data_IF_126311120615
#
_entry.id   IF_126311120615
#
_cell.length_a   1.000
_cell.length_b   1.000
_cell.length_c   1.000
_cell.angle_alpha   90.00
_cell.angle_beta   90.00
_cell.angle_gamma   90.00
#
_symmetry.space_group_name_H-M   'P 1'
#
loop_
_entity.id
_entity.type
_entity.pdbx_description
1 polymer ?
#
# COMPACT_ATOMS: atom_id res chain seq x y z
N UNK A 1 -0.81 15.26 -3.31
CA UNK A 1 -1.25 13.94 -2.60
C UNK A 1 -2.13 13.73 -1.83
N UNK A 2 -1.67 14.30 -0.40
CA UNK A 2 -2.32 14.66 0.69
C UNK A 2 -3.88 14.71 0.59
N UNK A 3 -4.12 16.64 0.07
CA UNK A 3 -5.17 16.95 -0.36
C UNK A 3 -6.12 16.20 -1.02
N UNK A 4 -6.09 15.76 -2.20
CA UNK A 4 -6.91 14.55 -3.24
C UNK A 4 -6.96 13.76 -2.49
N UNK A 5 -6.01 12.98 -1.08
CA UNK A 5 -6.52 11.84 -0.63
C UNK A 5 -7.63 12.03 0.35
N UNK A 6 -7.11 13.55 1.37
CA UNK A 6 -8.35 13.74 1.94
C UNK A 6 -9.71 14.32 1.49
N UNK A 7 -9.37 14.82 -0.18
CA UNK A 7 -10.87 15.06 -0.95
C UNK A 7 -11.74 14.02 -0.90
N UNK A 8 -11.08 12.73 -1.96
CA UNK A 8 -11.94 11.33 -2.31
C UNK A 8 -12.18 10.54 -0.93
N UNK A 9 -11.42 10.59 0.40
CA UNK A 9 -11.67 10.05 1.24
C UNK A 9 -13.38 10.47 2.17
N UNK A 10 -13.00 11.95 2.08
CA UNK A 10 -14.39 12.68 2.55
C UNK A 10 -15.45 12.30 1.29
N UNK A 11 -15.20 12.69 0.34
CA UNK A 11 -16.88 12.08 -0.47
C UNK A 11 -17.42 10.35 -0.23
N UNK A 12 -15.92 9.74 -0.17
CA UNK A 12 -16.44 8.01 0.20
C UNK A 12 -17.15 8.14 1.98
N UNK A 13 -16.29 9.30 2.65
CA UNK A 13 -17.32 8.94 3.83
C UNK A 13 -18.83 9.50 3.90
N UNK A 14 -19.06 10.53 3.41
CA UNK A 14 -20.33 11.22 3.01
C UNK A 14 -21.11 10.18 2.15
N UNK A 15 -20.70 9.29 1.45
CA UNK A 15 -21.39 8.41 0.67
C UNK A 15 -21.80 6.78 1.48
N UNK A 16 -20.92 6.80 2.64
CA UNK A 16 -21.25 5.80 3.58
C UNK A 16 -22.71 6.26 3.73
N UNK A 17 -22.69 7.47 4.86
CA UNK A 17 -23.58 7.79 5.96
C UNK A 17 -24.59 7.75 5.04
N UNK A 18 -24.75 8.39 3.95
CA UNK A 18 -26.05 8.70 2.54
C UNK A 18 -26.74 7.19 2.62
N UNK A 19 -25.92 6.01 2.43
CA UNK A 19 -26.42 4.46 2.48
C UNK A 19 -26.54 3.98 3.51
N UNK A 20 -26.02 4.53 4.59
CA UNK A 20 -26.52 3.94 5.48
C UNK A 20 -27.88 4.28 6.28
N UNK A 21 -28.15 5.92 6.21
CA UNK A 21 -29.69 6.00 5.49
C UNK A 21 -30.69 5.93 5.28
N UNK A 22 -30.24 4.85 3.67
CA UNK A 22 -31.19 4.60 3.08
C UNK A 22 -30.99 3.03 2.85
N UNK A 23 -30.39 2.75 4.02
CA UNK A 23 -30.28 0.92 4.40
C UNK A 23 -29.62 0.33 3.14
N UNK A 24 -28.59 0.86 2.24
CA UNK A 24 -27.86 0.61 1.16
C UNK A 24 -27.04 -0.03 1.62
N UNK A 25 -26.35 -1.07 1.41
CA UNK A 25 -24.59 -1.60 1.29
C UNK A 25 -24.09 -1.07 0.17
N UNK A 26 -22.93 -0.13 1.03
CA UNK A 26 -21.75 0.08 -0.01
C UNK A 26 -21.14 -0.94 -0.69
N UNK A 27 -20.72 -0.72 -1.57
CA UNK A 27 -19.64 -1.42 -2.17
C UNK A 27 -18.27 -1.14 -1.81
N UNK A 28 -17.09 -1.86 -1.32
CA UNK A 28 -15.74 -1.07 -1.54
C UNK A 28 -15.29 -0.93 -2.39
N UNK A 29 -15.43 -1.19 -3.64
CA UNK A 29 -14.64 -1.02 -4.74
C UNK A 29 -15.87 0.51 -5.47
N UNK A 30 -15.38 1.57 -5.05
CA UNK A 30 -15.83 3.18 -5.41
C UNK A 30 -14.65 3.31 -6.22
N UNK A 31 -14.91 3.85 -7.17
CA UNK A 31 -13.77 4.96 -7.79
C UNK A 31 -13.52 5.74 -6.85
N UNK A 32 -13.67 6.70 -5.58
CA UNK A 32 -13.47 7.17 -4.39
C UNK A 32 -12.64 6.30 -4.04
N UNK A 33 -12.34 4.87 -3.60
CA UNK A 33 -11.20 4.14 -3.55
C UNK A 33 -10.19 3.96 -3.93
N UNK A 34 -10.26 3.74 -5.52
CA UNK A 34 -9.57 3.10 -6.11
C UNK A 34 -8.85 4.15 -6.81
N UNK A 35 -9.30 5.33 -7.03
CA UNK A 35 -8.61 6.65 -7.24
C UNK A 35 -7.29 7.19 -5.89
N UNK A 36 -7.52 7.41 -5.28
CA UNK A 36 -6.35 7.70 -3.63
C UNK A 36 -5.09 6.28 -4.24
N UNK A 37 -5.59 5.56 -3.98
CA UNK A 37 -5.22 4.13 -3.86
C UNK A 37 -3.85 4.53 -5.54
N UNK A 38 -4.19 4.15 -6.16
CA UNK A 38 -3.46 4.51 -7.44
C UNK A 38 -2.67 5.81 -7.81
N UNK A 39 -3.27 6.74 -7.14
CA UNK A 39 -2.43 8.02 -7.11
C UNK A 39 -1.65 7.97 -6.36
N UNK A 40 -1.98 7.55 -5.04
CA UNK A 40 -0.51 6.99 -3.92
C UNK A 40 0.34 6.25 -4.95
N UNK A 41 0.03 4.78 -5.48
CA UNK A 41 1.09 3.72 -5.93
C UNK A 41 2.23 4.89 -7.17
N UNK A 42 1.16 5.59 -8.11
CA UNK A 42 1.99 6.55 -9.29
C UNK A 42 2.89 7.13 -8.23
N UNK A 43 2.44 8.12 -7.83
CA UNK A 43 3.21 9.03 -7.24
C UNK A 43 4.24 8.53 -6.28
N UNK A 44 3.88 7.25 -5.81
CA UNK A 44 5.53 6.77 -5.21
C UNK A 44 6.49 5.87 -6.24
N UNK A 45 5.75 5.45 -7.29
CA UNK A 45 6.66 5.07 -8.30
C UNK A 45 7.15 5.64 -9.26
N UNK A 46 6.92 6.85 -9.67
CA UNK A 46 7.58 7.65 -10.36
C UNK A 46 8.82 8.46 -9.60
N UNK A 47 8.56 8.76 -8.16
CA UNK A 47 9.46 8.68 -7.19
C UNK A 47 11.03 8.92 -8.00
N UNK A 48 12.09 9.38 -7.82
CA UNK A 48 13.30 8.95 -8.22
C UNK A 48 14.01 9.37 -7.35
N UNK A 49 15.62 8.73 -6.81
CA UNK A 49 16.17 9.29 -5.68
C UNK A 49 15.63 10.09 -4.65
N UNK A 50 14.77 9.64 -3.59
CA UNK A 50 15.09 9.82 -1.95
C UNK A 50 15.12 8.86 -1.16
N UNK A 51 16.50 8.78 -0.09
CA UNK A 51 16.83 7.71 0.72
C UNK A 51 17.70 6.51 0.30
N UNK A 52 18.48 6.69 1.44
CA UNK A 52 20.05 5.62 1.10
C UNK A 52 19.37 3.92 0.80
N UNK A 53 18.37 3.58 1.68
CA UNK A 53 17.03 2.27 1.20
C UNK A 53 16.95 2.24 -0.31
N UNK A 54 16.35 3.13 -0.58
CA UNK A 54 15.35 3.37 -1.46
C UNK A 54 16.53 3.00 -3.04
N UNK A 55 17.61 3.63 -2.94
CA UNK A 55 18.78 3.37 -3.83
C UNK A 55 19.54 1.95 -4.10
N UNK A 56 19.46 1.61 -2.60
CA UNK A 56 19.79 -0.01 -2.06
C UNK A 56 18.55 -1.28 -3.29
N UNK A 57 17.36 -0.98 -3.05
CA UNK A 57 16.28 -1.53 -3.47
C UNK A 57 16.78 -1.19 -5.49
N UNK A 58 16.71 -0.04 -5.82
CA UNK A 58 17.11 0.04 -6.97
C UNK A 58 18.38 -0.91 -7.47
N UNK A 59 19.10 -0.61 -6.96
CA UNK A 59 20.52 -0.97 -7.18
C UNK A 59 20.38 -2.55 -7.09
N UNK A 60 19.88 -2.98 -6.31
CA UNK A 60 19.23 -4.56 -6.62
C UNK A 60 18.42 -5.03 -7.56
N UNK A 61 17.46 -4.05 -7.66
CA UNK A 61 16.83 -4.49 -8.61
C UNK A 61 17.82 -4.43 -10.54
N UNK A 62 18.26 -3.22 -10.72
CA UNK A 62 19.04 -2.78 -11.71
C UNK A 62 19.88 -4.80 -11.96
N UNK A 63 20.68 -4.65 -10.91
CA UNK A 63 21.47 -6.57 -10.84
C UNK A 63 20.79 -7.40 -10.94
N UNK A 64 19.53 -7.50 -11.07
CA UNK A 64 18.76 -9.04 -11.30
C UNK A 64 18.28 -8.44 -12.62
N UNK A 65 18.36 -7.11 -13.06
CA UNK A 65 17.97 -7.32 -14.43
C UNK A 65 19.17 -7.61 -15.15
N UNK A 66 20.46 -7.27 -14.90
CA UNK A 66 21.79 -7.64 -15.39
C UNK A 66 22.54 -8.84 -15.33
N UNK A 67 21.59 -9.80 -14.51
CA UNK A 67 21.75 -11.09 -14.16
C UNK A 67 22.88 -11.55 -13.23
N UNK A 68 23.18 -10.40 -12.83
CA UNK A 68 24.50 -10.44 -11.29
C UNK A 68 23.75 -10.96 -10.27
N UNK A 69 24.48 -11.47 -9.51
CA UNK A 69 24.01 -12.28 -8.34
C UNK A 69 23.99 -11.40 -7.26
N UNK A 70 22.60 -10.92 -6.71
CA UNK A 70 22.38 -10.17 -5.88
C UNK A 70 22.12 -10.40 -4.57
N UNK A 71 22.22 -10.16 -3.64
CA UNK A 71 22.19 -9.56 -2.01
C UNK A 71 20.76 -11.13 -1.76
N UNK A 72 21.01 -12.30 -0.79
CA UNK A 72 19.91 -12.54 -0.44
C UNK A 72 19.13 -11.95 -0.36
N UNK A 73 17.59 -11.61 -0.97
CA UNK A 73 16.22 -10.56 -0.58
C UNK A 73 16.33 -12.06 -0.03
N UNK A 74 15.22 -12.29 1.22
CA UNK A 74 14.01 -13.74 1.67
C UNK A 74 12.98 -13.12 1.16
N UNK A 75 11.91 -14.41 0.48
CA UNK A 75 10.49 -14.43 0.12
C UNK A 75 9.82 -13.74 -0.65
N UNK A 76 8.74 -13.42 -0.31
CA UNK A 76 7.80 -12.71 -1.48
C UNK A 76 8.33 -11.91 -1.70
N UNK A 77 9.41 -10.88 -1.59
CA UNK A 77 10.22 -9.80 -2.03
C UNK A 77 11.31 -9.96 -3.01
N UNK A 78 11.46 -10.96 -2.80
CA UNK A 78 12.65 -11.43 -4.06
C UNK A 78 11.85 -12.24 -5.23
N UNK A 79 11.01 -13.23 -5.00
CA UNK A 79 9.68 -13.37 -6.06
C UNK A 79 9.02 -12.57 -6.76
N UNK A 80 8.56 -11.42 -6.13
CA UNK A 80 7.98 -10.01 -6.83
C UNK A 80 8.98 -9.25 -7.95
N UNK A 81 10.29 -9.40 -7.18
CA UNK A 81 11.79 -8.57 -7.82
C UNK A 81 12.14 -9.33 -9.00
N UNK A 82 11.95 -10.88 -9.10
CA UNK A 82 12.83 -11.44 -10.04
C UNK A 82 11.46 -11.69 -11.04
N UNK A 83 10.49 -11.51 -10.88
CA UNK A 83 8.74 -11.33 -11.83
C UNK A 83 9.00 -10.05 -12.30
N UNK A 84 9.37 -9.42 -11.59
CA UNK A 84 9.17 -7.68 -12.58
C UNK A 84 10.39 -7.62 -13.15
N UNK A 85 11.73 -8.19 -13.24
CA UNK A 85 13.11 -7.81 -13.84
C UNK A 85 12.75 -8.96 -14.79
N UNK A 86 12.34 -10.48 -14.91
CA UNK A 86 12.08 -11.10 -15.55
C UNK A 86 11.07 -10.32 -17.05
N UNK A 87 10.29 -9.61 -16.62
CA UNK A 87 9.39 -8.89 -17.48
C UNK A 87 9.82 -7.59 -18.01
N UNK A 88 10.99 -7.39 -17.58
CA UNK A 88 12.38 -6.30 -18.19
C UNK A 88 10.81 -5.39 -17.73
N UNK A 89 10.80 -4.87 -16.69
CA UNK A 89 9.76 -3.87 -16.10
C UNK A 89 10.51 -2.64 -15.81
N UNK A 90 9.88 -1.46 -16.11
CA UNK A 90 10.82 -0.48 -15.38
C UNK A 90 10.75 -0.37 -13.84
N UNK A 91 11.56 0.52 -13.46
CA UNK A 91 11.70 0.33 -11.58
C UNK A 91 10.23 1.35 -11.07
N UNK A 92 9.82 1.92 -11.79
CA UNK A 92 8.51 2.57 -11.46
C UNK A 92 7.03 1.73 -11.12
N UNK A 93 7.44 0.68 -11.64
CA UNK A 93 5.80 -0.55 -12.08
C UNK A 93 6.88 -1.13 -10.60
N UNK A 94 7.77 -1.76 -10.10
CA UNK A 94 8.30 -2.12 -9.38
C UNK A 94 7.85 -1.27 -7.51
N UNK A 95 8.36 -0.02 -7.80
CA UNK A 95 7.85 0.46 -6.43
C UNK A 95 6.45 1.08 -6.32
N UNK A 96 5.75 1.46 -7.52
CA UNK A 96 4.37 1.52 -7.71
C UNK A 96 3.80 -0.03 -6.95
N UNK A 97 4.16 -1.04 -7.24
CA UNK A 97 3.39 -2.17 -7.06
C UNK A 97 3.49 -2.40 -5.23
N UNK A 98 4.51 -2.22 -4.50
CA UNK A 98 4.65 -2.05 -3.40
C UNK A 98 3.79 -1.00 -2.66
N UNK A 99 3.94 0.29 -3.07
CA UNK A 99 3.46 1.30 -2.31
C UNK A 99 1.71 1.12 -2.60
N UNK A 100 1.15 0.26 -3.70
CA UNK A 100 0.09 0.21 -3.80
C UNK A 100 -0.32 -0.88 -3.00
N UNK A 101 0.13 -2.00 -2.63
CA UNK A 101 0.14 -2.84 -1.25
C UNK A 101 -0.25 -2.75 -0.12
N UNK A 102 0.88 -1.61 -0.04
CA UNK A 102 0.59 -0.84 1.17
C UNK A 102 -0.81 0.06 1.40
N UNK A 103 -0.96 0.97 0.63
CA UNK A 103 -2.07 1.70 0.83
C UNK A 103 -3.34 0.65 0.69
N UNK A 104 -3.11 -0.04 -0.17
CA UNK A 104 -4.43 -1.09 -0.22
C UNK A 104 -5.01 -1.28 0.94
N UNK A 105 -3.29 -2.58 1.96
CA UNK A 105 -3.98 -2.67 3.18
C UNK A 105 -4.62 -2.28 4.23
N UNK A 106 -4.49 -0.54 4.45
CA UNK A 106 -4.42 0.23 4.83
C UNK A 106 -5.65 0.58 4.48
N UNK A 107 -6.32 0.93 3.60
CA UNK A 107 -7.77 1.42 2.74
C UNK A 107 -8.84 -0.19 3.31
N UNK A 108 -8.21 -1.41 3.05
CA UNK A 108 -9.06 -2.07 3.28
C UNK A 108 -9.44 -2.71 4.96
N UNK A 109 -8.02 -1.86 5.87
CA UNK A 109 -8.39 -2.61 6.93
C UNK A 109 -9.28 -1.69 7.37
N UNK A 110 -10.15 -0.41 6.80
CA UNK A 110 -11.02 1.03 7.91
C UNK A 110 -11.69 0.81 6.54
N UNK A 111 -12.25 -0.09 5.84
CA UNK A 111 -13.46 -0.20 4.64
C UNK A 111 -14.86 -0.16 5.23
N UNK A 112 -14.51 -0.32 6.81
CA UNK A 112 -16.12 -0.31 7.65
C UNK A 112 -16.22 0.69 8.16
N UNK A 113 -14.93 1.65 8.25
CA UNK A 113 -15.18 2.88 8.94
C UNK A 113 -14.26 3.92 8.18
N UNK A 114 -15.33 4.17 6.95
CA UNK A 114 -14.68 5.24 5.93
C UNK A 114 -14.67 6.60 6.41
N UNK A 115 -15.31 7.14 7.19
CA UNK A 115 -14.62 8.47 8.41
C UNK A 115 -13.50 8.65 8.47
N UNK A 116 -12.29 7.20 8.60
CA UNK A 116 -11.15 7.57 9.01
C UNK A 116 -10.26 7.95 7.71
N UNK A 117 -10.82 7.33 6.79
CA UNK A 117 -9.66 7.40 4.95
C UNK A 117 -9.30 8.98 4.68
N UNK A 118 -10.25 9.95 5.27
CA UNK A 118 -9.31 11.33 5.21
C UNK A 118 -8.31 11.66 5.85
N UNK A 119 -8.21 11.25 6.62
CA UNK A 119 -7.51 11.21 7.85
C UNK A 119 -5.83 10.07 7.71
N UNK A 120 -6.65 9.81 6.83
CA UNK A 120 -5.18 8.74 6.49
C UNK A 120 -3.92 9.01 5.78
N UNK A 121 -4.98 9.82 4.73
CA UNK A 121 -4.31 10.79 3.67
C UNK A 121 -3.07 11.99 4.18
N UNK A 122 -3.56 12.54 5.10
CA UNK A 122 -3.22 13.47 6.00
C UNK A 122 -2.19 13.03 6.47
N UNK A 123 -2.58 12.14 7.62
CA UNK A 123 -1.30 11.33 8.38
C UNK A 123 -0.25 10.94 7.95
N UNK A 124 -0.55 10.37 7.09
CA UNK A 124 1.21 9.55 5.91
C UNK A 124 1.65 10.49 5.36
N UNK A 125 1.12 11.17 4.72
CA UNK A 125 1.99 12.61 4.02
C UNK A 125 2.22 14.09 4.87
N UNK A 126 1.76 14.31 5.83
CA UNK A 126 2.11 15.71 6.67
C UNK A 126 2.79 14.48 8.05
N UNK A 127 2.41 13.66 8.60
CA UNK A 127 2.68 12.90 9.45
C UNK A 127 4.36 12.65 9.12
N UNK A 128 5.16 12.85 7.99
CA UNK A 128 6.17 12.34 7.68
C UNK A 128 6.72 11.03 7.04
N UNK A 129 5.30 10.15 7.91
CA UNK A 129 5.70 8.23 7.73
C UNK A 129 5.73 8.26 6.11
N UNK A 130 5.11 8.70 5.01
CA UNK A 130 5.36 8.73 3.42
C UNK A 130 6.82 8.53 3.20
N UNK A 131 7.56 9.38 3.95
CA UNK A 131 9.25 8.73 3.73
C UNK A 131 9.69 7.75 4.44
N UNK A 132 9.39 7.24 5.51
CA UNK A 132 9.57 6.24 6.30
C UNK A 132 9.00 4.87 5.42
N UNK A 133 7.90 4.92 4.69
CA UNK A 133 7.61 3.87 4.04
C UNK A 133 8.14 3.69 3.39
N UNK A 134 8.56 4.60 2.15
CA UNK A 134 8.86 4.31 1.14
C UNK A 134 10.92 3.59 1.04
N UNK A 135 11.61 3.94 2.30
CA UNK A 135 12.31 3.78 2.54
C UNK A 135 12.06 2.57 3.50
N UNK A 136 11.65 1.82 4.08
CA UNK A 136 11.77 1.02 4.63
C UNK A 136 10.15 0.18 4.23
N UNK A 137 10.03 -0.38 3.14
CA UNK A 137 9.70 -1.18 1.95
C UNK A 137 9.05 -2.16 2.97
N UNK A 138 9.81 -3.11 2.96
CA UNK A 138 9.94 -4.37 3.80
C UNK A 138 9.33 -4.25 5.12
N UNK A 139 9.90 -3.52 5.69
CA UNK A 139 9.26 -3.57 7.23
C UNK A 139 7.40 -2.69 6.89
N UNK A 140 7.47 -1.87 6.54
CA UNK A 140 6.76 -1.10 6.02
C UNK A 140 5.18 -1.82 5.69
N UNK A 141 5.81 -3.16 4.60
CA UNK A 141 4.57 -3.61 3.94
C UNK A 141 3.80 -4.44 5.54
N UNK A 142 4.43 -5.06 5.83
CA UNK A 142 4.77 -6.07 6.95
C UNK A 142 4.07 -5.52 8.01
N UNK A 143 3.92 -4.47 8.43
CA UNK A 143 3.15 -3.35 9.26
C UNK A 143 1.54 -2.83 9.03
N UNK A 144 1.66 -3.08 7.93
CA UNK A 144 0.47 -2.77 7.18
C UNK A 144 -0.25 -4.01 6.86
N UNK A 145 0.10 -5.37 6.46
CA UNK A 145 -0.18 -6.68 6.82
C UNK A 145 -0.83 -7.19 8.02
N UNK A 146 -0.16 -6.20 9.38
CA UNK A 146 -0.48 -6.43 10.76
C UNK A 146 -1.35 -5.68 10.89
N UNK A 147 -1.23 -4.49 10.73
CA UNK A 147 -2.92 -3.53 11.25
C UNK A 147 -3.85 -4.36 10.12
N UNK A 148 -3.85 -4.95 8.71
CA UNK A 148 -4.82 -5.70 7.97
C UNK A 148 -5.38 -6.68 9.13
N UNK A 149 -4.39 -7.73 9.64
CA UNK A 149 -4.53 -8.91 10.10
C UNK A 149 -5.54 -8.70 11.07
N UNK A 150 -5.45 -7.44 12.26
CA UNK A 150 -5.86 -7.36 13.25
C UNK A 150 -7.71 -7.51 13.20
N UNK A 151 -8.01 -7.10 12.03
CA UNK A 151 -9.69 -7.16 11.69
C UNK A 151 -10.18 -8.75 11.90
N UNK A 152 -8.67 -9.49 11.82
CA UNK A 152 -9.45 -11.05 11.63
C UNK A 152 -9.68 -11.35 13.32
N UNK A 153 -8.91 -10.64 13.85
CA UNK A 153 -8.73 -11.56 15.73
C UNK A 153 -10.04 -10.84 16.17
N UNK A 154 -10.52 -9.49 16.02
CA UNK A 154 -11.58 -9.23 16.36
C UNK A 154 -13.04 -9.91 16.12
N UNK A 155 -12.61 -10.33 14.38
CA UNK A 155 -13.88 -11.35 14.53
C UNK A 155 -13.59 -12.87 14.43
N UNK A 156 -12.93 -13.17 15.59
CA UNK A 156 -12.47 -14.31 15.84
C UNK A 156 -12.06 -15.71 15.27
N UNK A 157 -11.74 -15.17 13.66
CA UNK A 157 -11.21 -15.83 12.99
C UNK A 157 -9.46 -16.27 12.98
N UNK A 158 -8.93 -17.07 14.04
CA UNK A 158 -7.96 -17.34 14.04
C UNK A 158 -6.88 -18.05 12.98
N UNK A 159 -7.17 -18.40 11.69
CA UNK A 159 -6.66 -19.62 10.96
C UNK A 159 -6.68 -18.38 9.71
N UNK A 160 -7.49 -17.61 9.52
CA UNK A 160 -7.05 -15.96 8.66
C UNK A 160 -6.25 -14.99 9.02
N UNK A 161 -5.68 -15.19 10.49
CA UNK A 161 -4.96 -14.53 11.24
C UNK A 161 -3.77 -15.19 10.69
N UNK A 162 -2.89 -16.26 11.07
CA UNK A 162 -1.74 -16.44 10.83
C UNK A 162 -1.52 -16.83 9.66
N UNK A 163 -1.93 -17.07 8.89
CA UNK A 163 -2.15 -16.98 7.08
C UNK A 163 -1.40 -16.00 6.55
N UNK A 164 -1.74 -14.45 7.10
CA UNK A 164 -1.47 -13.77 6.60
C UNK A 164 0.00 -12.77 7.42
N UNK A 165 0.49 -13.62 8.57
CA UNK A 165 1.59 -13.07 9.49
C UNK A 165 2.79 -14.18 8.84
N UNK A 166 2.26 -15.15 8.97
CA UNK A 166 3.41 -16.28 8.73
C UNK A 166 3.26 -16.66 6.95
#
# INVERSE_FOLDING_TARGET
>A
MAFLMWWFGTIAAKRELTNIRLHKETSFWTWEMILPILLFAFISGVRWKVGTDHQSYLNGYMALIHGTETRELEGAFMYFSQLFAYLNLHFTFFFGFWAFLQISFMYLTFKNERYLLPYIGIIIVFGGYYIGWMNGIRQTIAACIFVFSIQFITKRKPIQYFLFIF
#
